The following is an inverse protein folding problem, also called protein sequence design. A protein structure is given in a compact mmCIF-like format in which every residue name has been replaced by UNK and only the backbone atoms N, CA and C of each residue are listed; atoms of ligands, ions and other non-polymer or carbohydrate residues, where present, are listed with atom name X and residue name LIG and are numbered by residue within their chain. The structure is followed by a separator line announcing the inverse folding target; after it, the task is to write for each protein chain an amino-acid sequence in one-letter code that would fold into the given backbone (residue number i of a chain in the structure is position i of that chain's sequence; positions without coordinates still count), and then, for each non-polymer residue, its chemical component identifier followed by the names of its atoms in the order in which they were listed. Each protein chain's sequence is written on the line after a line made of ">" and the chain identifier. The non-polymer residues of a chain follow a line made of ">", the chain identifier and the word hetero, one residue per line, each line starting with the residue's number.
data_IF_721078443488
#
_entry.id   IF_721078443488
#
_cell.length_a   1.000
_cell.length_b   1.000
_cell.length_c   1.000
_cell.angle_alpha   90.00
_cell.angle_beta   90.00
_cell.angle_gamma   90.00
#
_symmetry.space_group_name_H-M   'P 1'
#
loop_
_entity.id
_entity.type
_entity.pdbx_description
1 polymer ?
#
# COMPACT_ATOMS: atom_id res chain seq x y z
N UNK A 1 0.75 20.47 6.58
CA UNK A 1 0.86 19.47 5.05
C UNK A 1 2.17 19.57 5.23
N UNK A 2 3.01 17.69 6.07
CA UNK A 2 4.58 17.66 5.51
C UNK A 2 4.71 16.86 4.26
N UNK A 3 5.31 17.86 3.17
CA UNK A 3 5.53 17.70 1.95
C UNK A 3 6.62 16.60 2.07
N UNK A 4 7.00 16.14 2.42
CA UNK A 4 8.02 15.14 2.69
C UNK A 4 7.53 13.50 2.45
N UNK A 5 6.25 13.21 2.79
CA UNK A 5 5.72 11.93 2.98
C UNK A 5 5.27 11.67 1.56
N UNK A 6 4.37 12.68 1.00
CA UNK A 6 3.68 12.53 -0.39
C UNK A 6 4.56 12.47 -1.46
N UNK A 7 5.39 12.79 -1.35
CA UNK A 7 6.59 13.45 -3.04
C UNK A 7 5.99 12.86 -4.22
N UNK A 8 5.58 11.87 -3.68
CA UNK A 8 4.91 10.73 -5.55
C UNK A 8 3.57 11.12 -5.66
N UNK A 9 2.58 11.52 -4.71
CA UNK A 9 1.28 11.75 -4.36
C UNK A 9 0.99 12.90 -4.53
N UNK A 10 1.48 13.63 -3.83
CA UNK A 10 1.47 15.63 -3.74
C UNK A 10 1.16 15.96 -4.69
N UNK A 11 2.08 15.59 -5.81
CA UNK A 11 1.83 16.30 -6.98
C UNK A 11 0.33 16.22 -7.68
N UNK A 12 -0.17 14.92 -7.62
CA UNK A 12 -2.00 14.54 -8.33
C UNK A 12 -2.45 14.96 -6.97
N UNK A 13 -2.40 15.40 -5.97
CA UNK A 13 -2.82 16.14 -4.45
C UNK A 13 -3.20 17.90 -5.02
N UNK A 14 -2.07 18.20 -5.25
CA UNK A 14 -1.76 19.49 -5.78
C UNK A 14 -2.58 19.71 -7.12
N UNK A 15 -2.71 19.14 -8.37
CA UNK A 15 -3.28 18.84 -9.27
C UNK A 15 -4.74 18.97 -8.88
N UNK A 16 -5.54 18.39 -8.57
CA UNK A 16 -6.24 18.50 -7.39
C UNK A 16 -6.87 18.98 -6.83
N UNK A 17 -6.10 19.66 -6.07
CA UNK A 17 -6.61 20.61 -4.71
C UNK A 17 -6.77 22.06 -5.90
N UNK A 18 -6.07 22.03 -6.69
CA UNK A 18 -5.75 23.31 -8.00
C UNK A 18 -6.82 23.56 -8.58
N UNK A 19 -7.79 22.29 -8.45
CA UNK A 19 -8.94 21.90 -9.60
C UNK A 19 -10.55 22.10 -8.28
N UNK A 20 -9.86 22.36 -7.42
CA UNK A 20 -11.34 22.97 -6.20
C UNK A 20 -11.98 21.71 -5.93
N UNK A 21 -10.67 20.56 -5.45
CA UNK A 21 -11.00 19.10 -4.86
C UNK A 21 -10.23 19.60 -3.53
N UNK A 22 -11.06 18.69 -2.40
CA UNK A 22 -10.75 18.87 -1.19
C UNK A 22 -9.90 17.24 -1.28
N UNK A 23 -8.40 16.98 -1.08
CA UNK A 23 -7.73 16.24 -0.93
C UNK A 23 -7.46 15.78 0.54
N UNK A 24 -8.15 14.14 0.70
CA UNK A 24 -7.86 13.73 1.80
C UNK A 24 -6.58 12.57 1.96
N UNK A 25 -5.94 12.20 3.03
CA UNK A 25 -5.36 10.90 2.97
C UNK A 25 -4.82 10.77 4.37
N UNK A 26 -4.49 9.24 4.60
CA UNK A 26 -3.66 8.52 5.96
C UNK A 26 -2.88 8.11 5.64
N UNK A 27 -1.84 8.09 6.01
CA UNK A 27 -0.38 6.99 6.26
C UNK A 27 -1.27 5.42 6.84
N UNK A 28 -0.88 4.81 5.79
CA UNK A 28 -1.27 3.18 6.01
C UNK A 28 -0.61 2.52 7.26
N UNK A 29 -1.13 1.27 8.00
CA UNK A 29 -0.08 0.62 9.06
C UNK A 29 1.41 0.52 8.41
N UNK A 30 2.07 0.81 9.36
CA UNK A 30 3.28 0.78 8.94
C UNK A 30 3.98 1.66 7.70
N UNK A 31 3.37 2.83 7.20
CA UNK A 31 3.82 3.25 6.56
C UNK A 31 3.78 5.03 7.30
N UNK A 32 4.75 5.67 6.72
CA UNK A 32 4.81 7.03 6.79
C UNK A 32 4.87 6.90 8.79
N UNK A 33 3.99 7.93 8.97
CA UNK A 33 3.73 8.02 10.53
C UNK A 33 3.06 7.43 11.40
N UNK A 34 2.34 6.23 10.71
CA UNK A 34 1.56 5.36 11.33
C UNK A 34 2.61 3.96 11.66
N UNK A 35 3.43 4.48 11.27
CA UNK A 35 4.89 3.31 12.03
C UNK A 35 4.82 2.81 13.58
N UNK A 36 5.14 1.54 13.94
CA UNK A 36 5.36 1.67 15.66
C UNK A 36 7.17 1.38 15.35
N UNK A 37 7.87 1.61 16.82
CA UNK A 37 8.28 1.46 17.49
C UNK A 37 9.34 0.46 17.03
N UNK A 38 8.61 -0.53 16.90
CA UNK A 38 9.08 -2.27 17.13
C UNK A 38 8.92 -2.83 15.72
N UNK A 39 8.32 -2.41 14.55
CA UNK A 39 8.41 -2.47 12.97
C UNK A 39 9.72 -1.96 12.53
N UNK A 40 10.82 -2.35 12.14
CA UNK A 40 11.57 -1.81 11.28
C UNK A 40 10.99 -1.74 9.66
N UNK A 41 10.41 -2.75 9.66
CA UNK A 41 9.87 -3.13 8.28
C UNK A 41 8.20 -3.24 8.10
N UNK A 42 7.29 -3.06 6.55
CA UNK A 42 6.44 -3.03 6.45
C UNK A 42 5.67 -4.43 7.04
N UNK A 43 5.06 -3.97 8.26
CA UNK A 43 4.00 -5.53 9.05
C UNK A 43 2.73 -4.55 9.29
N UNK A 44 1.89 -5.79 8.46
CA UNK A 44 0.68 -5.56 8.54
C UNK A 44 0.28 -7.07 9.40
N UNK A 45 -0.44 -6.68 11.03
CA UNK A 45 -0.51 -8.01 11.17
C UNK A 45 -2.25 -8.68 10.65
N UNK A 46 -3.47 -7.98 10.40
CA UNK A 46 -4.29 -8.02 9.94
C UNK A 46 -4.68 -7.49 8.85
N UNK A 47 -5.28 -7.72 7.82
CA UNK A 47 -5.60 -6.89 6.55
C UNK A 47 -6.39 -5.78 7.20
N UNK A 48 -7.63 -6.46 7.63
CA UNK A 48 -9.11 -6.06 8.30
C UNK A 48 -8.83 -4.67 8.59
N UNK A 49 -7.98 -4.82 10.04
CA UNK A 49 -7.63 -3.64 10.43
C UNK A 49 -6.90 -2.25 8.78
N UNK A 50 -6.19 -2.52 8.06
CA UNK A 50 -6.26 -1.47 7.76
C UNK A 50 -7.17 -0.85 6.65
N UNK A 51 -8.58 -1.83 6.17
CA UNK A 51 -9.73 -1.45 5.44
C UNK A 51 -10.29 -0.71 6.62
N UNK A 52 -10.51 -1.34 7.68
CA UNK A 52 -11.03 -0.45 9.19
C UNK A 52 -10.75 1.27 8.96
N UNK A 53 -9.34 1.39 8.94
CA UNK A 53 -8.89 2.74 8.98
C UNK A 53 -9.38 3.59 7.61
N UNK A 54 -9.28 2.90 6.74
CA UNK A 54 -9.57 3.98 5.31
C UNK A 54 -11.33 4.16 5.57
N UNK A 55 -12.24 3.21 6.57
CA UNK A 55 -13.95 3.47 6.86
C UNK A 55 -13.50 4.74 7.68
N UNK A 56 -12.69 4.57 8.57
CA UNK A 56 -12.90 5.47 9.84
C UNK A 56 -12.52 7.23 9.07
N UNK A 57 -11.37 6.85 8.19
CA UNK A 57 -11.03 8.16 7.43
C UNK A 57 -12.25 8.49 6.45
N UNK A 58 -12.97 7.76 5.96
CA UNK A 58 -14.38 8.27 5.50
C UNK A 58 -15.18 8.74 5.77
N UNK A 59 -15.91 8.08 6.92
CA UNK A 59 -16.46 8.58 7.38
C UNK A 59 -16.08 9.73 8.26
N UNK A 60 -14.98 10.43 8.70
CA UNK A 60 -14.34 11.55 8.71
C UNK A 60 -14.24 12.49 8.33
N UNK A 61 -14.51 12.28 7.01
CA UNK A 61 -14.68 13.28 5.86
C UNK A 61 -15.87 13.61 5.62
N UNK A 62 -17.17 12.72 5.52
CA UNK A 62 -18.11 12.85 5.70
C UNK A 62 -18.91 14.20 6.60
N UNK A 63 -18.54 13.48 8.19
CA UNK A 63 -18.65 14.53 8.49
C UNK A 63 -18.46 16.08 8.91
N UNK A 64 -17.15 16.20 8.12
CA UNK A 64 -16.81 17.29 7.98
C UNK A 64 -16.81 17.99 6.58
N UNK A 65 -17.84 16.92 5.75
CA UNK A 65 -17.88 17.73 4.92
C UNK A 65 -19.17 17.60 3.95
N UNK A 66 -20.20 17.00 4.62
CA UNK A 66 -21.84 16.88 4.04
C UNK A 66 -22.10 16.66 3.01
N UNK A 67 -22.85 15.87 2.19
CA UNK A 67 -23.22 16.67 0.68
C UNK A 67 -22.36 16.14 -0.38
N UNK A 68 -20.85 16.13 0.21
CA UNK A 68 -19.99 16.38 -1.23
C UNK A 68 -19.64 14.70 -1.71
N UNK A 69 -19.57 14.77 -2.96
CA UNK A 69 -19.36 13.34 -3.60
C UNK A 69 -17.98 12.99 -3.09
N UNK A 70 -17.40 11.79 -2.58
CA UNK A 70 -16.23 11.47 -3.01
C UNK A 70 -15.80 10.31 -3.62
N UNK A 71 -14.57 10.29 -4.22
CA UNK A 71 -13.73 9.69 -4.91
C UNK A 71 -12.57 8.98 -3.97
N UNK A 72 -12.71 7.83 -4.63
CA UNK A 72 -11.44 6.91 -3.66
C UNK A 72 -10.68 6.97 -4.73
N UNK A 73 -9.09 7.24 -4.36
CA UNK A 73 -8.16 6.60 -5.17
C UNK A 73 -6.87 5.82 -4.60
N UNK A 74 -6.69 4.94 -4.83
CA UNK A 74 -6.32 3.80 -4.54
C UNK A 74 -4.80 3.77 -5.53
N UNK A 75 -3.36 3.89 -4.97
CA UNK A 75 -2.21 3.53 -6.01
C UNK A 75 -1.50 2.14 -5.25
N UNK A 76 -1.02 0.96 -6.23
CA UNK A 76 -0.53 -0.08 -5.70
C UNK A 76 -0.88 -0.76 -4.34
N UNK A 77 -0.15 -1.15 -3.22
CA UNK A 77 -0.86 -1.11 -2.28
C UNK A 77 -2.24 -0.21 -1.75
N UNK A 78 -2.29 0.76 -1.89
CA UNK A 78 -3.59 1.49 -1.62
C UNK A 78 -4.55 0.88 -2.75
N UNK A 79 -4.09 0.72 -3.58
CA UNK A 79 -5.29 -0.11 -4.79
C UNK A 79 -6.10 -1.26 -4.26
N UNK A 80 -5.24 -2.16 -3.61
CA UNK A 80 -5.64 -3.51 -2.71
C UNK A 80 -6.61 -3.28 -1.86
N UNK A 81 -6.51 -1.99 -1.13
CA UNK A 81 -7.37 -1.67 0.21
C UNK A 81 -8.59 -1.17 -0.44
N UNK A 82 -8.29 -0.62 -1.56
CA UNK A 82 -9.97 0.26 -2.35
C UNK A 82 -10.48 -1.04 -2.76
N UNK A 83 -9.98 -2.14 -3.42
CA UNK A 83 -10.72 -3.19 -3.78
C UNK A 83 -11.89 -3.78 -2.72
N UNK A 84 -10.48 -4.38 -1.45
CA UNK A 84 -11.28 -4.66 -0.34
C UNK A 84 -12.20 -3.98 0.11
N UNK A 85 -12.37 -2.46 0.14
CA UNK A 85 -13.66 -1.96 0.93
C UNK A 85 -14.57 -1.41 -0.24
N UNK A 86 -14.63 -1.76 -1.25
CA UNK A 86 -16.00 -1.71 -2.48
C UNK A 86 -17.25 -1.89 -2.30
N UNK A 87 -17.27 -3.10 -1.68
CA UNK A 87 -18.44 -3.61 -1.14
C UNK A 87 -18.84 -2.94 -0.06
N UNK A 88 -17.85 -2.20 0.85
CA UNK A 88 -18.55 -2.01 2.07
C UNK A 88 -19.02 -0.41 2.70
N UNK A 89 -18.42 0.63 1.75
CA UNK A 89 -18.87 1.60 1.55
C UNK A 89 -18.96 2.13 0.29
N UNK A 90 -20.23 3.22 -0.13
CA UNK A 90 -19.83 3.96 -1.65
C UNK A 90 -18.88 5.24 -1.41
N UNK A 91 -19.01 4.76 -2.46
CA UNK A 91 -18.11 6.50 -3.06
C UNK A 91 -18.81 6.30 -4.84
N UNK A 92 -18.38 7.98 -5.07
CA UNK A 92 -18.88 8.07 -6.23
C UNK A 92 -18.25 7.44 -7.25
N UNK A 93 -16.93 7.52 -7.67
CA UNK A 93 -16.02 6.26 -8.02
C UNK A 93 -14.74 6.13 -7.51
N UNK A 94 -13.96 4.89 -7.99
CA UNK A 94 -13.11 4.78 -6.96
C UNK A 94 -12.24 4.40 -8.63
N UNK A 95 -10.69 4.69 -8.32
CA UNK A 95 -9.91 4.71 -9.27
C UNK A 95 -8.62 3.39 -8.46
N UNK A 96 -8.63 2.56 -9.50
CA UNK A 96 -7.36 2.15 -9.19
C UNK A 96 -5.99 2.10 -10.06
N UNK A 97 -4.85 2.26 -9.46
CA UNK A 97 -3.80 2.22 -10.15
C UNK A 97 -2.55 1.33 -9.54
N UNK A 98 -1.85 0.69 -10.40
CA UNK A 98 -1.19 -0.43 -10.68
C UNK A 98 -1.45 -1.68 -9.41
N UNK A 99 -2.88 -1.66 -9.70
CA UNK A 99 -3.40 -3.05 -9.36
C UNK A 99 -2.96 -4.63 -9.73
N UNK A 100 -3.20 -5.51 -9.30
CA UNK A 100 -2.45 -7.06 -9.81
C UNK A 100 -3.57 -8.07 -9.22
N UNK A 101 -4.00 -8.98 -9.76
CA UNK A 101 -3.98 -10.33 -9.78
C UNK A 101 -3.17 -11.73 -9.23
N UNK A 102 -3.38 -12.22 -8.30
CA UNK A 102 -2.59 -13.38 -8.52
C UNK A 102 -4.05 -14.74 -8.20
N UNK A 103 -3.42 -15.86 -8.75
CA UNK A 103 -4.01 -17.44 -8.24
C UNK A 103 -4.07 -17.39 -6.97
N UNK A 104 -5.73 -17.36 -6.47
CA UNK A 104 -5.69 -17.50 -4.93
C UNK A 104 -5.29 -18.79 -4.66
N UNK A 105 -5.52 -20.17 -5.20
CA UNK A 105 -4.70 -21.11 -5.00
C UNK A 105 -3.08 -21.44 -4.47
N UNK A 106 -2.46 -20.88 -5.47
CA UNK A 106 -1.47 -20.58 -5.20
C UNK A 106 -0.80 -19.74 -4.11
N UNK A 107 -1.71 -18.76 -3.72
CA UNK A 107 -1.24 -17.71 -2.64
C UNK A 107 -1.57 -18.43 -1.56
N UNK A 108 -2.54 -19.05 -1.27
CA UNK A 108 -2.94 -20.75 -0.25
C UNK A 108 -1.63 -20.87 0.13
N UNK A 109 -1.67 -21.57 -0.74
CA UNK A 109 -0.19 -22.60 -0.37
C UNK A 109 1.16 -21.73 -0.05
N UNK A 110 1.41 -20.42 -0.48
CA UNK A 110 2.67 -19.89 -0.36
C UNK A 110 2.03 -19.57 0.90
N UNK A 111 1.58 -19.02 1.29
CA UNK A 111 0.99 -18.28 2.84
C UNK A 111 1.17 -19.35 4.01
N UNK A 112 0.57 -20.39 3.83
CA UNK A 112 0.83 -21.82 4.84
C UNK A 112 1.83 -22.24 4.84
N UNK A 113 2.68 -21.84 3.62
CA UNK A 113 3.97 -22.24 4.33
C UNK A 113 5.33 -21.65 4.70
N UNK A 114 4.95 -20.15 4.44
CA UNK A 114 5.97 -19.48 4.91
C UNK A 114 5.69 -19.04 6.33
N UNK A 115 4.25 -19.18 6.54
CA UNK A 115 3.60 -18.87 8.16
C UNK A 115 4.17 -20.11 9.11
N UNK A 116 4.71 -21.11 8.37
CA UNK A 116 4.97 -22.29 9.06
C UNK A 116 6.74 -21.64 9.41
N UNK A 117 7.17 -21.52 8.42
CA UNK A 117 8.36 -21.38 8.29
C UNK A 117 9.19 -19.81 8.92
N UNK A 118 8.32 -19.49 8.96
CA UNK A 118 8.96 -18.22 10.05
C UNK A 118 7.68 -17.90 11.09
N UNK A 119 7.49 -19.64 12.04
CA UNK A 119 6.92 -18.84 13.28
C UNK A 119 7.81 -18.13 14.22
N UNK A 120 7.03 -17.51 14.88
CA UNK A 120 7.92 -16.85 15.88
C UNK A 120 8.53 -15.61 15.42
N UNK A 121 9.01 -15.47 13.87
CA UNK A 121 9.58 -14.35 13.16
C UNK A 121 8.98 -13.62 12.14
N UNK A 122 7.24 -13.54 12.26
CA UNK A 122 6.61 -13.10 11.26
C UNK A 122 6.43 -11.41 11.36
N UNK A 123 7.04 -10.94 12.68
CA UNK A 123 7.09 -9.52 12.33
C UNK A 123 8.50 -8.79 11.95
N UNK A 124 9.54 -9.97 11.76
CA UNK A 124 10.39 -9.33 11.71
C UNK A 124 11.39 -9.49 9.83
N UNK A 125 12.32 -8.42 9.83
CA UNK A 125 12.23 -7.90 8.19
C UNK A 125 12.76 -9.19 7.19
N UNK A 126 12.41 -9.32 6.30
CA UNK A 126 13.30 -10.41 5.63
C UNK A 126 13.27 -9.97 4.14
N UNK A 127 14.67 -9.99 3.75
CA UNK A 127 14.55 -10.01 2.01
C UNK A 127 14.22 -11.64 1.23
N UNK A 128 14.20 -12.59 1.65
CA UNK A 128 13.37 -13.28 0.68
C UNK A 128 12.08 -13.20 1.09
N UNK A 129 11.13 -12.72 1.75
CA UNK A 129 10.10 -11.89 1.76
C UNK A 129 10.13 -11.09 0.22
N UNK A 130 10.71 -10.39 0.53
CA UNK A 130 11.32 -8.97 -0.36
C UNK A 130 11.58 -9.86 -1.71
N UNK A 131 12.27 -10.38 -1.96
CA UNK A 131 12.24 -10.96 -3.40
C UNK A 131 11.18 -11.76 -3.94
N UNK A 132 10.73 -12.54 -2.72
CA UNK A 132 9.92 -13.34 -3.46
C UNK A 132 8.50 -12.46 -4.28
N UNK A 133 7.88 -11.37 -3.25
CA UNK A 133 6.89 -9.99 -3.51
C UNK A 133 7.71 -9.02 -4.93
N UNK A 134 9.01 -8.66 -5.06
CA UNK A 134 9.21 -8.01 -5.95
C UNK A 134 10.48 -7.62 -6.67
N UNK A 135 11.25 -9.35 -6.43
CA UNK A 135 12.35 -9.97 -6.99
C UNK A 135 12.31 -9.79 -8.88
N UNK A 136 11.17 -10.66 -9.22
CA UNK A 136 10.67 -10.12 -10.44
C UNK A 136 10.78 -9.10 -11.24
N UNK A 137 10.56 -8.16 -10.63
CA UNK A 137 10.36 -6.45 -11.10
C UNK A 137 11.94 -6.13 -11.41
N UNK A 138 13.10 -6.64 -10.51
CA UNK A 138 14.62 -6.26 -10.32
C UNK A 138 14.84 -6.61 -11.32
N UNK A 139 14.68 -7.82 -11.93
CA UNK A 139 15.23 -8.86 -12.91
C UNK A 139 15.11 -8.08 -14.51
N UNK A 140 13.97 -7.64 -14.67
CA UNK A 140 13.90 -6.86 -15.90
C UNK A 140 15.04 -5.85 -16.22
N UNK A 141 15.35 -5.09 -15.33
CA UNK A 141 16.67 -4.06 -14.92
C UNK A 141 17.46 -4.15 -14.80
N UNK A 142 18.21 -5.79 -15.23
CA UNK A 142 19.62 -5.96 -14.55
C UNK A 142 20.57 -4.90 -15.06
N UNK A 143 21.76 -4.75 -14.26
CA UNK A 143 22.50 -3.63 -14.59
C UNK A 143 22.10 -2.10 -14.30
N UNK A 144 20.87 -1.74 -13.92
CA UNK A 144 20.10 -0.70 -13.22
C UNK A 144 20.35 -0.36 -11.86
N UNK A 145 20.20 0.75 -11.29
CA UNK A 145 20.54 0.90 -9.81
C UNK A 145 19.47 0.30 -9.51
N UNK A 146 19.57 0.20 -7.97
CA UNK A 146 18.28 -0.25 -6.77
C UNK A 146 16.96 0.10 -7.09
N UNK A 147 15.83 -0.30 -6.96
CA UNK A 147 14.45 0.71 -6.89
C UNK A 147 14.25 1.33 -8.75
N UNK A 148 15.32 0.99 -9.44
CA UNK A 148 14.84 1.39 -10.96
C UNK A 148 13.58 1.44 -11.39
N UNK A 149 13.16 -0.34 -11.21
CA UNK A 149 12.23 -0.43 -11.51
C UNK A 149 10.47 0.26 -11.15
N UNK A 150 11.21 1.16 -9.87
CA UNK A 150 9.95 1.87 -9.13
C UNK A 150 9.91 3.10 -9.97
N UNK A 151 11.36 3.42 -9.96
CA UNK A 151 11.97 4.90 -9.98
C UNK A 151 12.75 5.14 -10.96
N UNK A 152 12.65 5.73 -12.61
CA UNK A 152 13.49 5.87 -13.29
C UNK A 152 14.23 7.28 -13.17
N UNK A 153 13.50 7.81 -12.49
CA UNK A 153 14.16 9.19 -12.85
C UNK A 153 15.38 9.10 -11.15
N UNK A 154 16.67 10.01 -11.10
CA UNK A 154 17.85 9.45 -10.59
C UNK A 154 17.33 10.28 -9.23
N UNK A 155 17.11 11.80 -8.92
CA UNK A 155 16.80 12.71 -7.67
C UNK A 155 16.13 11.97 -7.10
N UNK A 156 14.91 11.40 -7.65
CA UNK A 156 13.26 11.06 -7.02
C UNK A 156 13.68 9.64 -6.44
N UNK A 157 14.45 9.04 -7.35
CA UNK A 157 15.09 7.48 -6.68
C UNK A 157 15.70 7.37 -5.22
N UNK A 158 16.77 8.81 -5.53
CA UNK A 158 17.66 9.38 -3.67
C UNK A 158 16.82 9.72 -3.15
N UNK A 159 15.68 10.62 -3.22
CA UNK A 159 14.95 10.83 -1.88
C UNK A 159 14.05 9.82 -1.55
N UNK A 160 13.47 9.00 -2.43
CA UNK A 160 12.75 7.89 -2.13
C UNK A 160 13.33 7.13 -1.14
N UNK A 161 14.79 6.43 -1.73
CA UNK A 161 16.03 5.53 -0.74
C UNK A 161 16.09 6.56 0.30
N UNK A 162 16.69 7.68 0.55
CA UNK A 162 16.95 8.21 1.74
C UNK A 162 15.78 8.80 2.36
N UNK A 163 14.40 8.86 2.59
CA UNK A 163 13.59 8.93 2.95
C UNK A 163 13.10 7.94 3.92
N UNK A 164 13.89 8.27 5.68
CA UNK A 164 13.24 7.35 6.77
C UNK A 164 11.52 6.84 6.88
N UNK A 165 11.14 7.37 6.34
CA UNK A 165 9.57 7.04 6.91
C UNK A 165 9.50 6.01 5.68
N UNK A 166 10.03 5.81 4.64
CA UNK A 166 10.17 5.01 3.65
C UNK A 166 10.36 3.14 4.13
N UNK A 167 9.86 2.71 3.84
CA UNK A 167 9.94 0.67 5.22
C UNK A 167 10.50 0.54 3.49
N UNK A 168 11.58 0.11 3.32
CA UNK A 168 11.78 -0.92 2.05
C UNK A 168 12.10 -2.55 2.26
N UNK A 169 11.64 -3.01 3.49
CA UNK A 169 11.91 -3.93 3.86
C UNK A 169 10.93 -4.60 4.29
N UNK A 170 10.28 -5.88 4.01
CA UNK A 170 9.05 -6.91 4.11
C UNK A 170 9.17 -7.68 4.87
N UNK A 171 7.74 -8.48 6.29
CA UNK A 171 8.08 -8.83 6.98
C UNK A 171 6.88 -10.24 6.36
N UNK A 172 7.51 -11.28 6.80
CA UNK A 172 6.28 -12.40 6.64
C UNK A 172 5.16 -12.30 7.16
N UNK A 173 4.53 -11.56 8.18
CA UNK A 173 3.50 -11.22 8.38
C UNK A 173 2.76 -10.16 7.25
N UNK A 174 2.93 -9.04 7.10
CA UNK A 174 2.81 -8.34 5.33
C UNK A 174 2.36 -9.45 4.38
N UNK A 175 3.27 -10.56 3.97
CA UNK A 175 2.96 -11.31 2.71
C UNK A 175 1.90 -12.02 3.22
N UNK A 176 1.75 -12.60 4.42
CA UNK A 176 0.09 -13.40 4.74
C UNK A 176 -0.90 -13.16 4.61
N UNK A 177 -0.83 -11.78 5.13
CA UNK A 177 -2.30 -10.74 5.49
C UNK A 177 -2.57 -10.25 3.98
N UNK A 178 -1.50 -9.84 3.15
CA UNK A 178 -2.03 -9.26 1.70
C UNK A 178 -2.57 -9.98 0.49
N UNK A 179 -2.59 -11.22 0.29
CA UNK A 179 -3.45 -12.12 -0.24
C UNK A 179 -5.16 -12.74 0.02
N UNK A 180 -5.25 -11.41 0.69
CA UNK A 180 -6.42 -11.24 1.30
C UNK A 180 -7.27 -10.13 1.06
N UNK A 181 -6.59 -9.44 0.23
CA UNK A 181 -6.68 -8.56 -0.92
C UNK A 181 -6.86 -8.64 -2.08
N UNK A 182 -6.61 -10.09 -2.76
CA UNK A 182 -6.96 -10.56 -3.73
C UNK A 182 -8.34 -11.47 -3.60
N UNK A 183 -9.20 -11.84 -2.96
CA UNK A 183 -9.88 -12.60 -2.64
C UNK A 183 -11.30 -11.91 -2.67
N UNK A 184 -11.26 -10.40 -3.07
CA UNK A 184 -12.58 -9.65 -3.75
C UNK A 184 -12.69 -9.66 -5.25
N UNK A 185 -13.77 -10.57 -5.40
CA UNK A 185 -14.26 -10.69 -7.09
C UNK A 185 -14.06 -9.00 -7.65
N UNK A 186 -12.86 -9.58 -8.85
CA UNK A 186 -13.24 -7.76 -9.76
C UNK A 186 -14.54 -8.08 -10.64
N UNK A 187 -15.50 -7.34 -10.09
CA UNK A 187 -16.79 -7.09 -10.58
C UNK A 187 -16.54 -6.24 -12.03
N UNK A 188 -16.59 -6.86 -13.04
CA UNK A 188 -16.71 -6.19 -14.24
C UNK A 188 -17.71 -4.91 -14.48
#
# INVERSE_FOLDING_TARGET
>A
WNDRIYGKICGICKVFYQRGYIVFGNDIISHGHSTTPKSSCLYINNWNDTVKDMVSAREYVVRKYPNLPIYLLGFSLGSFIVRTNADLTPYKKEILIGTGAQSAFLMRIMRTWIGKKYTGKMSCASDKIYDLMFGTYGKKFKGRPANYWLLTDNEKRKEYTGDSLVRQEVSPAFFCEFPKAWNVPAET
#
